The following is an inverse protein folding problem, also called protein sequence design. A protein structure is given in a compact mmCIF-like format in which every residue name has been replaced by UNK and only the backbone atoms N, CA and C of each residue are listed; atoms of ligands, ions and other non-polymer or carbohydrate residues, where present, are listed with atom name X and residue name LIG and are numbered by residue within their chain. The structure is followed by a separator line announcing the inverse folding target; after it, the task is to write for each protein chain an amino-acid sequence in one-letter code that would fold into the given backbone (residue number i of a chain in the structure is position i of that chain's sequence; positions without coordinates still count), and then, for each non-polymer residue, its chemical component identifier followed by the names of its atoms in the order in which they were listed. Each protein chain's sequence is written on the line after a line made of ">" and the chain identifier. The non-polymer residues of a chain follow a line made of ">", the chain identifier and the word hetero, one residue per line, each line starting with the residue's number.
data_IF_041727114877
#
_entry.id   IF_041727114877
#
_cell.length_a   1.000
_cell.length_b   1.000
_cell.length_c   1.000
_cell.angle_alpha   90.00
_cell.angle_beta   90.00
_cell.angle_gamma   90.00
#
_symmetry.space_group_name_H-M   'P 1'
#
loop_
_entity.id
_entity.type
_entity.pdbx_description
1 polymer ?
#
# COMPACT_ATOMS: atom_id res chain seq x y z
N UNK A 1 -5.87 15.69 6.08
CA UNK A 1 -4.52 14.96 5.40
C UNK A 1 -4.08 15.85 4.35
N UNK A 2 -4.64 16.54 3.31
CA UNK A 2 -4.63 16.88 1.96
C UNK A 2 -3.71 18.15 2.10
N UNK A 3 -4.68 18.87 2.67
CA UNK A 3 -3.83 20.13 3.05
C UNK A 3 -2.55 20.20 3.48
N UNK A 4 -2.08 18.96 4.32
CA UNK A 4 -0.64 18.96 4.62
C UNK A 4 0.12 18.46 3.82
N UNK A 5 -0.41 17.30 2.49
CA UNK A 5 0.36 16.70 1.69
C UNK A 5 0.52 18.10 0.53
N UNK A 6 -0.21 19.16 0.33
CA UNK A 6 -0.01 20.02 -0.28
C UNK A 6 0.59 20.82 0.31
N UNK A 7 1.29 21.11 1.82
CA UNK A 7 2.32 22.00 1.85
C UNK A 7 3.97 21.34 1.77
N UNK A 8 3.75 19.63 1.99
CA UNK A 8 4.74 18.92 1.54
C UNK A 8 5.14 19.02 0.15
N UNK A 9 4.25 18.89 -0.57
CA UNK A 9 4.70 19.53 -2.27
C UNK A 9 5.13 20.25 -2.30
N UNK A 10 4.82 21.72 -1.27
CA UNK A 10 5.26 23.02 -2.36
C UNK A 10 6.57 22.64 -1.55
N UNK A 11 6.97 22.47 -0.39
CA UNK A 11 8.52 22.58 0.45
C UNK A 11 9.01 21.58 -0.68
N UNK A 12 8.59 20.61 -1.15
CA UNK A 12 9.90 19.22 -1.98
C UNK A 12 9.60 20.09 -3.11
N UNK A 13 9.07 20.68 -3.83
CA UNK A 13 9.42 21.55 -5.05
C UNK A 13 9.83 22.75 -5.11
N UNK A 14 10.30 23.05 -3.95
CA UNK A 14 11.02 24.60 -3.66
C UNK A 14 12.14 24.25 -3.94
N UNK A 15 12.52 25.17 -5.35
CA UNK A 15 13.84 25.11 -6.23
C UNK A 15 14.51 26.45 -6.40
N UNK A 16 15.90 26.39 -5.81
CA UNK A 16 16.95 26.86 -5.85
C UNK A 16 17.05 28.24 -7.10
N UNK A 17 16.70 29.59 -7.23
CA UNK A 17 17.08 30.50 -8.23
C UNK A 17 18.81 30.37 -8.30
N UNK A 18 19.03 30.97 -9.88
CA UNK A 18 20.29 31.29 -10.01
C UNK A 18 20.94 32.25 -8.81
N UNK A 19 22.27 32.04 -8.28
CA UNK A 19 22.73 32.75 -7.44
C UNK A 19 22.63 32.88 -5.74
N UNK A 20 21.30 31.92 -5.47
CA UNK A 20 21.00 31.36 -4.02
C UNK A 20 22.08 30.60 -3.29
N UNK A 21 22.61 31.44 -2.09
CA UNK A 21 23.10 30.60 -1.43
C UNK A 21 22.96 31.01 0.61
N UNK A 22 22.93 29.85 1.12
CA UNK A 22 22.69 30.05 2.27
C UNK A 22 23.86 29.34 3.12
N UNK A 23 24.09 30.43 3.54
CA UNK A 23 25.35 30.75 4.38
C UNK A 23 26.80 30.09 3.84
N UNK A 24 27.46 29.11 4.19
CA UNK A 24 28.63 28.31 3.26
C UNK A 24 27.81 27.14 2.15
N UNK A 25 26.63 27.63 1.84
CA UNK A 25 25.82 26.12 0.81
C UNK A 25 25.49 27.40 -0.69
N UNK A 26 26.45 26.81 -1.77
CA UNK A 26 26.03 27.15 -2.74
C UNK A 26 24.75 26.65 -3.22
N UNK A 27 23.77 26.76 -4.09
CA UNK A 27 23.26 25.56 -4.86
C UNK A 27 22.82 25.67 -5.96
N UNK A 28 23.25 24.80 -6.77
CA UNK A 28 23.03 24.76 -8.24
C UNK A 28 21.68 25.04 -8.74
N UNK A 29 21.72 25.55 -9.23
CA UNK A 29 20.09 26.16 -9.96
C UNK A 29 19.17 25.35 -10.70
N UNK A 30 18.15 24.62 -10.23
CA UNK A 30 17.08 24.37 -10.15
C UNK A 30 17.33 22.99 -9.25
N UNK A 31 17.89 23.16 -8.19
CA UNK A 31 18.01 21.82 -7.02
C UNK A 31 17.35 22.24 -6.27
N UNK A 32 16.71 21.42 -5.40
CA UNK A 32 15.72 21.52 -4.57
C UNK A 32 15.86 21.95 -3.21
N UNK A 33 15.59 22.48 -2.59
CA UNK A 33 16.74 23.39 -1.31
C UNK A 33 15.90 22.65 -0.19
N UNK A 34 14.77 22.15 0.46
CA UNK A 34 14.67 21.18 2.01
C UNK A 34 14.92 19.99 1.35
N UNK A 35 14.85 19.23 0.81
CA UNK A 35 15.71 17.57 0.33
C UNK A 35 17.63 17.84 0.56
N UNK A 36 17.64 18.84 -0.19
CA UNK A 36 19.50 19.27 -0.09
C UNK A 36 19.67 19.71 1.43
N UNK A 37 19.25 20.71 2.23
CA UNK A 37 19.12 21.14 3.47
C UNK A 37 18.92 19.56 4.35
N UNK A 38 17.77 19.12 3.95
CA UNK A 38 18.00 17.91 5.19
C UNK A 38 19.15 16.80 5.14
N UNK A 39 19.86 16.68 3.80
CA UNK A 39 20.67 15.66 3.50
C UNK A 39 21.82 16.43 3.80
N UNK A 40 21.87 17.68 4.35
CA UNK A 40 23.05 18.26 4.87
C UNK A 40 23.43 18.43 6.44
N UNK A 41 21.66 18.00 7.40
CA UNK A 41 21.77 18.02 8.49
C UNK A 41 21.31 19.53 8.97
N UNK A 42 20.73 20.06 7.95
CA UNK A 42 20.50 21.72 8.38
C UNK A 42 19.26 21.83 8.71
N UNK A 43 18.32 20.86 8.39
CA UNK A 43 16.91 20.13 8.71
C UNK A 43 16.99 18.58 9.06
N UNK A 44 16.62 18.53 10.22
CA UNK A 44 16.50 17.13 10.83
C UNK A 44 15.36 16.44 10.02
N UNK A 45 14.45 17.02 10.58
CA UNK A 45 13.25 16.51 9.93
C UNK A 45 11.86 16.96 10.18
N UNK A 46 11.08 16.84 8.87
CA UNK A 46 9.72 17.90 8.46
C UNK A 46 8.74 17.00 9.06
N UNK A 47 7.50 17.05 9.99
CA UNK A 47 6.24 16.37 10.13
C UNK A 47 5.26 16.83 10.19
N UNK A 48 4.17 15.97 9.36
CA UNK A 48 2.76 17.03 9.72
C UNK A 48 1.88 17.00 11.61
N UNK A 49 1.64 17.71 11.81
CA UNK A 49 1.01 17.43 13.16
C UNK A 49 -0.10 16.76 13.22
N UNK A 50 -0.51 15.65 14.09
CA UNK A 50 -1.46 15.41 14.70
C UNK A 50 -2.50 15.63 15.48
N UNK A 51 -4.19 15.91 15.06
CA UNK A 51 -5.10 15.85 15.74
C UNK A 51 -5.35 14.98 16.24
N UNK A 52 -4.87 15.01 18.28
CA UNK A 52 -5.39 13.92 18.63
C UNK A 52 -6.76 13.53 19.12
N UNK A 53 -7.23 14.91 18.84
CA UNK A 53 -9.31 14.78 19.28
C UNK A 53 -9.88 13.58 18.16
N UNK A 54 -9.44 13.67 16.82
CA UNK A 54 -9.37 13.03 15.77
C UNK A 54 -9.13 11.13 15.97
N UNK A 55 -7.94 11.70 16.26
CA UNK A 55 -6.72 10.32 16.16
C UNK A 55 -7.19 9.21 17.35
N UNK A 56 -7.73 9.91 18.59
CA UNK A 56 -8.58 9.04 19.60
C UNK A 56 -10.12 9.33 18.98
N UNK A 57 -10.62 9.20 18.66
CA UNK A 57 -12.31 9.25 18.41
C UNK A 57 -11.81 7.70 16.84
N UNK A 58 -11.23 7.83 16.10
CA UNK A 58 -10.57 6.90 15.18
C UNK A 58 -10.16 5.57 15.85
N UNK A 59 -9.32 5.90 16.26
CA UNK A 59 -9.24 4.15 17.71
C UNK A 59 -10.06 3.84 18.14
N UNK A 60 -11.29 4.48 18.45
CA UNK A 60 -12.32 4.26 19.31
C UNK A 60 -13.14 3.06 18.47
N UNK A 61 -13.18 4.26 17.09
CA UNK A 61 -14.96 3.63 16.78
C UNK A 61 -14.02 2.26 15.33
N UNK A 62 -12.52 2.28 14.99
CA UNK A 62 -11.60 1.55 14.75
C UNK A 62 -11.84 0.06 15.07
N UNK A 63 -11.29 0.39 16.38
CA UNK A 63 -11.05 -0.96 17.44
C UNK A 63 -12.22 -1.65 17.30
N UNK A 64 -13.42 -1.16 17.46
CA UNK A 64 -14.81 -1.49 17.85
C UNK A 64 -15.02 -2.43 16.56
N UNK A 65 -14.82 -1.90 15.05
CA UNK A 65 -15.34 -2.27 13.52
C UNK A 65 -14.31 -3.48 13.54
N UNK A 66 -13.33 -3.60 13.90
CA UNK A 66 -12.35 -4.73 13.82
C UNK A 66 -12.98 -5.96 14.25
N UNK A 67 -14.11 -5.82 15.35
CA UNK A 67 -14.50 -7.00 15.95
C UNK A 67 -16.44 -7.22 15.43
N UNK A 68 -16.57 -6.35 14.19
CA UNK A 68 -17.96 -6.16 13.48
C UNK A 68 -17.69 -6.25 12.22
N UNK A 69 -18.17 -7.61 11.62
CA UNK A 69 -18.59 -8.10 10.12
C UNK A 69 -19.08 -7.00 9.77
N UNK A 70 -17.83 -6.27 8.02
CA UNK A 70 -18.23 -5.34 8.08
C UNK A 70 -19.40 -5.73 6.82
N UNK A 71 -20.62 -5.08 6.52
CA UNK A 71 -22.00 -5.48 5.86
C UNK A 71 -21.87 -5.00 4.47
N UNK A 72 -20.54 -5.42 3.72
CA UNK A 72 -20.15 -5.45 2.24
C UNK A 72 -21.44 -5.90 1.30
N UNK A 73 -22.33 -6.72 2.10
CA UNK A 73 -23.15 -7.94 1.65
C UNK A 73 -25.15 -6.68 0.90
N UNK A 74 -25.20 -5.48 2.27
CA UNK A 74 -26.27 -5.08 2.35
C UNK A 74 -26.61 -3.85 0.75
N UNK A 75 -25.83 -3.79 0.21
CA UNK A 75 -25.76 -2.99 -1.27
C UNK A 75 -27.02 -4.22 -2.07
N UNK A 76 -26.73 -5.07 -2.18
CA UNK A 76 -27.16 -6.44 -3.36
C UNK A 76 -28.58 -6.72 -2.58
N UNK A 77 -29.08 -6.48 -1.74
CA UNK A 77 -30.67 -7.02 -1.50
C UNK A 77 -31.44 -5.58 -0.49
N UNK A 78 -30.86 -4.74 -0.79
CA UNK A 78 -31.67 -3.69 -0.66
C UNK A 78 -32.66 -3.18 -2.25
N UNK A 79 -32.80 -3.70 -2.90
CA UNK A 79 -33.52 -3.78 -4.30
C UNK A 79 -34.72 -4.45 -3.73
N UNK A 80 -36.01 -3.54 -3.13
CA UNK A 80 -36.81 -3.49 -3.27
C UNK A 80 -37.85 -4.58 -3.94
N UNK A 81 -38.43 -5.56 -3.55
CA UNK A 81 -39.75 -6.03 -4.30
C UNK A 81 -40.77 -5.47 -3.62
N UNK A 82 -41.24 -4.10 -4.35
CA UNK A 82 -42.37 -4.04 -3.77
C UNK A 82 -42.41 -2.77 -5.12
N UNK A 83 -43.59 -2.67 -6.19
CA UNK A 83 -43.46 -2.23 -7.30
C UNK A 83 -44.14 -0.97 -7.05
N UNK A 84 -43.34 0.24 -8.02
CA UNK A 84 -43.87 1.00 -8.42
C UNK A 84 -42.98 2.06 -9.80
N UNK A 85 -43.32 1.66 -10.70
CA UNK A 85 -42.52 2.41 -11.77
C UNK A 85 -42.91 4.16 -12.25
N UNK A 86 -42.81 4.59 -11.02
CA UNK A 86 -42.88 6.06 -10.97
C UNK A 86 -42.21 6.78 -11.31
N UNK A 87 -41.49 8.21 -12.74
CA UNK A 87 -40.45 8.74 -12.51
C UNK A 87 -40.15 9.87 -11.48
N UNK A 88 -39.03 9.15 -10.70
CA UNK A 88 -38.43 10.14 -9.76
C UNK A 88 -37.37 11.00 -10.79
N UNK A 89 -36.99 12.33 -10.60
CA UNK A 89 -35.60 12.62 -10.79
C UNK A 89 -34.83 12.08 -10.15
N UNK A 90 -33.68 11.66 -10.59
CA UNK A 90 -32.13 11.35 -10.28
C UNK A 90 -31.48 12.25 -8.76
N UNK A 91 -32.61 12.01 -7.62
CA UNK A 91 -31.98 12.50 -6.18
C UNK A 91 -30.59 12.12 -6.42
N UNK A 92 -29.46 12.91 -5.83
CA UNK A 92 -28.47 12.13 -5.47
C UNK A 92 -28.35 10.58 -4.35
N UNK A 93 -27.99 10.05 -4.31
CA UNK A 93 -27.85 8.72 -3.40
C UNK A 93 -27.57 9.73 -2.12
N UNK A 94 -28.38 8.77 -0.71
CA UNK A 94 -27.79 9.90 0.03
C UNK A 94 -26.38 9.07 0.78
N UNK A 95 -25.50 10.19 1.20
CA UNK A 95 -24.39 9.48 1.60
C UNK A 95 -24.37 8.12 2.44
N UNK A 96 -23.87 7.43 2.14
CA UNK A 96 -23.35 6.35 2.56
C UNK A 96 -22.81 6.37 4.06
N UNK A 97 -22.84 5.56 4.91
CA UNK A 97 -22.14 5.67 6.35
C UNK A 97 -20.66 5.69 5.97
N UNK A 98 -19.49 6.06 6.26
CA UNK A 98 -18.38 5.74 5.72
C UNK A 98 -18.40 4.69 6.33
N UNK A 99 -17.18 3.75 6.01
CA UNK A 99 -16.65 2.53 6.46
C UNK A 99 -15.59 3.07 7.69
N UNK A 100 -15.02 2.21 8.50
CA UNK A 100 -14.04 2.58 9.49
C UNK A 100 -12.72 3.14 8.50
N UNK A 101 -12.55 2.41 7.84
CA UNK A 101 -11.04 1.83 6.31
C UNK A 101 -11.57 3.79 5.88
N UNK A 102 -12.47 4.02 5.13
CA UNK A 102 -13.07 5.50 4.38
C UNK A 102 -12.26 6.29 5.89
N UNK A 103 -12.42 6.54 7.09
CA UNK A 103 -12.19 7.22 8.51
C UNK A 103 -11.05 7.71 8.13
N UNK A 104 -10.16 6.84 8.20
CA UNK A 104 -8.58 6.49 7.94
C UNK A 104 -8.26 6.73 6.97
N UNK A 105 -8.70 6.76 5.71
CA UNK A 105 -8.46 7.46 4.45
C UNK A 105 -8.02 8.68 4.48
N UNK A 106 -9.45 9.34 4.70
CA UNK A 106 -9.06 10.95 5.16
C UNK A 106 -8.18 11.25 5.87
N UNK A 107 -8.22 11.22 7.19
CA UNK A 107 -6.99 11.04 8.18
C UNK A 107 -5.83 10.94 7.76
N UNK A 108 -5.26 9.64 7.38
CA UNK A 108 -3.65 9.50 6.98
C UNK A 108 -3.52 8.84 5.83
N UNK A 109 -4.62 8.96 5.08
CA UNK A 109 -4.26 9.02 3.10
C UNK A 109 -4.52 7.45 3.08
N UNK A 110 -5.00 7.54 1.61
CA UNK A 110 -4.66 6.34 1.00
C UNK A 110 -3.87 5.38 1.09
N UNK A 111 -2.50 5.30 0.82
CA UNK A 111 -1.41 4.42 1.11
C UNK A 111 -1.71 3.75 2.33
N UNK A 112 -2.11 4.33 3.35
CA UNK A 112 -2.43 4.04 4.71
C UNK A 112 -3.51 3.33 5.02
N UNK A 113 -4.67 3.76 4.16
CA UNK A 113 -5.81 2.84 4.47
C UNK A 113 -6.11 1.91 3.88
N UNK A 114 -5.18 1.60 2.60
CA UNK A 114 -5.50 0.21 1.67
C UNK A 114 -4.66 -0.56 2.22
N UNK A 115 -3.35 -0.26 3.59
CA UNK A 115 -2.75 -1.37 4.00
C UNK A 115 -3.61 -1.58 5.12
N UNK A 116 -4.32 -0.91 5.74
CA UNK A 116 -5.16 -1.57 7.15
C UNK A 116 -6.45 -2.29 6.31
N UNK A 117 -6.67 -1.44 5.45
CA UNK A 117 -7.65 -2.61 4.87
C UNK A 117 -7.11 -3.94 4.10
N UNK A 118 -5.75 -3.61 3.68
CA UNK A 118 -5.69 -5.41 3.14
C UNK A 118 -5.31 -6.35 4.73
N UNK A 119 -4.75 -5.41 5.70
CA UNK A 119 -4.35 -6.28 6.54
C UNK A 119 -5.79 -6.90 7.52
N UNK A 120 -7.22 -6.40 7.55
CA UNK A 120 -8.50 -6.29 7.79
C UNK A 120 -9.14 -7.61 7.06
N UNK A 121 -8.74 -7.48 6.00
CA UNK A 121 -9.04 -8.93 4.72
C UNK A 121 -7.95 -10.24 5.34
N UNK A 122 -6.85 -9.70 5.08
CA UNK A 122 -5.93 -11.15 5.63
C UNK A 122 -5.97 -11.55 6.85
N UNK A 123 -6.63 -10.78 8.18
CA UNK A 123 -6.52 -11.45 8.99
C UNK A 123 -8.57 -12.47 8.95
N UNK A 124 -9.65 -11.47 8.50
CA UNK A 124 -10.34 -12.30 8.32
C UNK A 124 -10.32 -13.89 7.60
N UNK A 125 -9.38 -13.71 6.23
CA UNK A 125 -9.33 -15.06 5.42
C UNK A 125 -8.46 -15.78 5.96
N UNK A 126 -7.76 -15.50 6.94
CA UNK A 126 -6.87 -16.63 7.78
C UNK A 126 -7.51 -17.84 8.65
N UNK A 127 -9.12 -17.30 8.87
CA UNK A 127 -9.64 -18.12 9.71
C UNK A 127 -10.00 -19.19 8.87
N UNK A 128 -10.23 -19.09 7.34
CA UNK A 128 -10.98 -20.24 6.09
C UNK A 128 -9.32 -21.53 6.76
N UNK A 129 -8.15 -21.69 6.42
CA UNK A 129 -7.41 -22.26 6.75
C UNK A 129 -7.11 -22.24 7.79
N UNK A 130 -7.32 -21.74 9.15
CA UNK A 130 -6.96 -22.25 10.27
C UNK A 130 -8.16 -23.20 10.95
N UNK A 131 -9.34 -23.39 10.54
CA UNK A 131 -10.80 -23.75 10.74
C UNK A 131 -10.25 -24.95 9.87
N UNK A 132 -9.86 -25.14 8.78
CA UNK A 132 -10.36 -26.41 8.12
C UNK A 132 -9.11 -27.01 8.28
N UNK A 133 -7.64 -26.28 8.53
CA UNK A 133 -6.63 -27.25 8.73
C UNK A 133 -6.70 -27.77 10.15
N UNK A 134 -7.77 -27.19 11.36
CA UNK A 134 -8.08 -27.31 12.53
C UNK A 134 -9.09 -29.00 12.84
N UNK A 135 -9.66 -28.73 11.78
CA UNK A 135 -11.02 -29.97 11.27
C UNK A 135 -9.74 -30.97 10.75
N UNK A 136 -9.18 -30.80 9.93
CA UNK A 136 -7.87 -32.04 9.23
C UNK A 136 -7.24 -32.72 10.76
N UNK A 137 -6.62 -31.53 11.49
CA UNK A 137 -5.79 -31.93 12.63
C UNK A 137 -6.25 -33.16 13.79
N UNK A 138 -7.70 -33.30 13.49
CA UNK A 138 -8.53 -34.15 14.05
C UNK A 138 -8.50 -35.46 13.57
N UNK A 139 -8.78 -35.41 12.41
CA UNK A 139 -8.89 -36.33 11.84
C UNK A 139 -7.81 -37.42 11.47
N UNK A 140 -6.04 -36.79 11.61
CA UNK A 140 -5.27 -37.23 11.17
C UNK A 140 -4.58 -37.76 12.55
N UNK A 141 -5.03 -37.82 13.45
CA UNK A 141 -4.45 -38.64 14.52
C UNK A 141 -5.34 -40.36 14.76
N UNK A 142 -5.89 -40.75 13.81
CA UNK A 142 -6.65 -42.14 13.80
C UNK A 142 -5.74 -43.00 12.84
N UNK A 143 -5.01 -42.95 11.93
CA UNK A 143 -3.99 -43.62 11.13
C UNK A 143 -3.19 -42.93 10.05
N UNK A 144 -2.11 -43.95 9.80
CA UNK A 144 -1.21 -43.60 8.80
C UNK A 144 -2.02 -43.31 7.50
N UNK A 145 -3.03 -44.09 6.87
CA UNK A 145 -3.36 -43.92 5.68
C UNK A 145 -4.28 -42.69 5.66
N UNK A 146 -4.95 -42.21 7.11
CA UNK A 146 -5.60 -40.66 6.81
C UNK A 146 -4.38 -40.01 7.01
N UNK A 147 -3.35 -39.54 7.34
CA UNK A 147 -2.47 -38.98 7.03
C UNK A 147 -2.34 -38.13 5.56
N UNK A 148 -1.74 -39.22 5.04
CA UNK A 148 -1.61 -39.01 3.43
C UNK A 148 -2.32 -38.36 2.61
N UNK A 149 -3.97 -38.90 2.93
CA UNK A 149 -5.37 -38.66 2.39
C UNK A 149 -5.21 -36.68 3.01
N UNK A 150 -5.15 -36.31 4.07
CA UNK A 150 -5.58 -35.31 4.91
C UNK A 150 -4.34 -34.49 4.22
N UNK A 151 -3.24 -34.78 4.05
CA UNK A 151 -1.97 -33.78 3.06
C UNK A 151 -2.41 -33.71 1.49
N UNK A 152 -2.97 -34.56 0.93
CA UNK A 152 -3.37 -34.18 -0.32
C UNK A 152 -4.38 -33.22 -0.45
N UNK A 153 -5.25 -33.09 0.25
CA UNK A 153 -6.56 -32.89 0.40
C UNK A 153 -6.41 -31.34 1.22
N UNK A 154 -5.70 -31.37 2.05
CA UNK A 154 -4.83 -29.70 2.52
C UNK A 154 -3.99 -28.99 1.53
N UNK A 155 -3.14 -29.92 0.77
CA UNK A 155 -2.46 -29.18 0.08
C UNK A 155 -3.34 -28.36 -1.26
N UNK A 156 -4.36 -29.69 -1.67
CA UNK A 156 -5.10 -29.22 -3.01
C UNK A 156 -6.12 -27.67 -2.26
N UNK A 157 -6.62 -27.64 -1.00
CA UNK A 157 -7.24 -26.97 -0.18
C UNK A 157 -6.47 -25.81 -0.37
N UNK A 158 -5.07 -25.40 -0.03
CA UNK A 158 -4.53 -24.68 0.20
C UNK A 158 -4.03 -23.58 -1.48
N UNK A 159 -4.14 -24.41 -2.06
CA UNK A 159 -3.81 -23.77 -3.59
C UNK A 159 -4.94 -23.10 -4.13
N UNK A 160 -6.24 -23.57 -4.18
CA UNK A 160 -7.38 -23.23 -3.98
C UNK A 160 -8.10 -22.09 -3.21
N UNK A 161 -7.31 -21.66 -2.27
CA UNK A 161 -7.83 -21.06 -1.24
C UNK A 161 -6.94 -19.51 -1.51
N UNK A 162 -5.42 -19.84 -1.79
CA UNK A 162 -4.46 -18.60 -1.91
C UNK A 162 -5.08 -18.29 -3.89
N UNK A 163 -4.95 -19.08 -4.51
CA UNK A 163 -5.71 -18.39 -6.01
C UNK A 163 -7.26 -17.05 -5.74
N UNK A 164 -7.98 -17.95 -4.62
CA UNK A 164 -9.44 -17.14 -4.71
C UNK A 164 -8.78 -15.52 -3.56
N UNK A 165 -8.29 -15.92 -2.77
CA UNK A 165 -7.57 -14.83 -1.75
C UNK A 165 -6.78 -14.11 -2.44
N UNK A 166 -6.04 -13.99 -3.50
CA UNK A 166 -5.14 -13.15 -4.27
C UNK A 166 -6.72 -11.79 -5.49
N UNK A 167 -6.99 -13.59 -6.24
CA UNK A 167 -8.36 -12.36 -7.26
C UNK A 167 -9.25 -12.09 -6.08
N UNK A 168 -9.58 -12.31 -4.73
CA UNK A 168 -10.34 -11.61 -4.49
C UNK A 168 -10.14 -9.85 -3.88
N UNK A 169 -8.72 -10.30 -3.11
CA UNK A 169 -8.22 -9.26 -2.68
C UNK A 169 -7.88 -8.18 -4.27
N UNK A 170 -7.46 -8.87 -5.07
CA UNK A 170 -7.64 -7.73 -6.69
C UNK A 170 -8.36 -7.32 -7.06
N UNK A 171 -9.62 -7.56 -6.76
CA UNK A 171 -11.21 -7.27 -6.69
C UNK A 171 -11.26 -5.97 -5.73
N UNK A 172 -11.70 -6.76 -4.62
CA UNK A 172 -11.49 -5.73 -3.62
C UNK A 172 -10.53 -3.99 -3.02
N UNK A 173 -9.34 -4.63 -3.68
CA UNK A 173 -8.41 -3.79 -3.78
C UNK A 173 -8.52 -2.49 -4.82
N UNK A 174 -9.52 -2.76 -6.45
CA UNK A 174 -9.71 -1.96 -7.24
C UNK A 174 -11.24 -1.15 -6.62
N UNK A 175 -11.98 -2.06 -6.04
CA UNK A 175 -13.09 -1.49 -5.44
C UNK A 175 -12.54 -0.01 -4.30
N UNK A 176 -11.85 -0.32 -3.76
CA UNK A 176 -11.58 0.34 -3.02
C UNK A 176 -10.24 1.78 -2.97
N UNK A 177 -9.71 1.43 -4.11
CA UNK A 177 -9.28 2.37 -5.36
C UNK A 177 -9.83 3.32 -5.84
N UNK A 178 -10.63 3.06 -6.56
CA UNK A 178 -12.52 3.24 -7.11
C UNK A 178 -13.12 4.67 -6.09
N UNK A 179 -13.45 4.17 -5.01
CA UNK A 179 -14.13 4.64 -4.54
C UNK A 179 -13.14 5.81 -3.48
N UNK A 180 -11.96 5.84 -3.37
CA UNK A 180 -11.01 6.60 -2.93
C UNK A 180 -10.57 7.69 -3.96
N UNK A 181 -10.95 7.38 -5.13
CA UNK A 181 -10.13 8.22 -6.43
C UNK A 181 -9.24 8.17 -6.80
N UNK A 182 -8.34 6.99 -6.51
CA UNK A 182 -6.98 6.77 -6.84
C UNK A 182 -6.60 5.58 -8.11
N UNK A 183 -7.68 5.33 -8.94
CA UNK A 183 -7.79 4.26 -9.60
C UNK A 183 -7.58 4.87 -11.07
N UNK A 184 -8.01 5.99 -11.04
CA UNK A 184 -7.37 6.99 -12.42
C UNK A 184 -6.16 8.05 -12.37
N UNK A 185 -5.74 7.88 -11.49
CA UNK A 185 -4.24 8.44 -11.24
C UNK A 185 -3.26 7.93 -11.92
N UNK A 186 -2.80 8.07 -13.04
CA UNK A 186 -1.70 7.34 -13.12
C UNK A 186 -0.51 7.13 -12.68
N UNK A 187 -0.23 6.31 -11.72
CA UNK A 187 1.46 6.76 -10.64
C UNK A 187 1.88 7.04 -11.20
N UNK A 188 2.65 6.83 -12.58
CA UNK A 188 3.72 7.76 -12.96
C UNK A 188 3.55 9.19 -13.37
N UNK A 189 2.31 9.70 -13.17
CA UNK A 189 2.23 11.02 -13.97
C UNK A 189 1.74 11.92 -13.15
N UNK A 190 1.99 11.92 -11.85
CA UNK A 190 1.33 12.67 -10.46
C UNK A 190 2.74 12.41 -9.56
N UNK A 191 3.39 11.15 -9.67
CA UNK A 191 4.31 10.73 -8.56
C UNK A 191 5.13 11.64 -9.06
N UNK A 192 5.46 12.75 -8.93
CA UNK A 192 6.98 13.33 -9.30
C UNK A 192 8.35 12.93 -8.74
N UNK A 193 9.07 13.09 -9.90
CA UNK A 193 10.54 12.61 -9.31
C UNK A 193 10.99 12.77 -8.42
N UNK A 194 11.29 11.54 -7.48
CA UNK A 194 12.33 12.08 -6.27
C UNK A 194 12.56 13.03 -5.99
N UNK A 195 12.90 14.43 -4.52
CA UNK A 195 13.22 15.41 -5.33
C UNK A 195 14.88 15.13 -5.15
N UNK A 196 15.97 14.30 -4.82
CA UNK A 196 16.74 13.88 -4.95
C UNK A 196 17.43 13.28 -6.34
N UNK A 197 16.22 13.24 -7.12
CA UNK A 197 16.40 12.17 -8.56
C UNK A 197 17.71 13.14 -9.57
N UNK A 198 18.76 12.91 -9.89
CA UNK A 198 19.50 13.05 -11.13
C UNK A 198 19.71 12.39 -12.53
N UNK A 199 19.08 13.04 -13.45
CA UNK A 199 19.03 13.00 -14.86
C UNK A 199 19.21 13.78 -15.31
N UNK A 200 19.27 13.90 -16.84
CA UNK A 200 19.35 14.51 -17.93
C UNK A 200 18.15 15.34 -18.49
N UNK A 201 18.11 16.49 -18.04
CA UNK A 201 16.52 17.34 -18.51
C UNK A 201 16.38 16.98 -19.88
N UNK A 202 15.32 16.35 -20.00
CA UNK A 202 14.28 16.19 -21.72
C UNK A 202 13.05 16.99 -21.44
N UNK A 203 12.14 16.85 -22.81
CA UNK A 203 11.12 17.49 -22.83
C UNK A 203 10.17 16.39 -23.23
N UNK A 204 8.95 15.86 -22.25
CA UNK A 204 8.14 14.40 -22.22
C UNK A 204 7.42 14.62 -23.38
N UNK A 205 7.64 13.43 -24.14
CA UNK A 205 6.97 13.32 -25.39
C UNK A 205 5.40 13.61 -24.92
N UNK A 206 4.51 13.63 -23.65
CA UNK A 206 2.99 13.48 -23.17
C UNK A 206 2.79 15.04 -22.99
N UNK A 207 3.88 15.00 -21.88
CA UNK A 207 2.78 16.56 -20.95
C UNK A 207 3.68 17.74 -21.65
N UNK A 208 4.73 17.90 -22.39
CA UNK A 208 5.58 18.55 -23.15
C UNK A 208 6.23 19.61 -21.85
N UNK A 209 6.04 18.91 -20.75
CA UNK A 209 6.46 19.51 -19.94
C UNK A 209 8.17 18.71 -19.63
N UNK A 210 9.09 19.61 -18.67
CA UNK A 210 10.74 19.51 -18.71
C UNK A 210 10.96 18.44 -17.04
N UNK A 211 11.15 16.94 -17.65
CA UNK A 211 11.04 16.18 -16.93
C UNK A 211 12.90 15.67 -16.99
N UNK A 212 12.96 15.13 -15.80
CA UNK A 212 14.31 14.10 -15.72
C UNK A 212 14.84 13.10 -16.05
N UNK A 213 15.42 12.70 -17.29
CA UNK A 213 15.20 11.24 -17.46
C UNK A 213 16.70 10.46 -17.19
N UNK A 214 16.84 8.81 -16.86
CA UNK A 214 17.83 8.37 -16.88
C UNK A 214 17.41 7.18 -17.95
N UNK A 215 18.46 6.72 -18.12
CA UNK A 215 18.25 5.52 -19.25
C UNK A 215 18.39 4.42 -18.64
N UNK A 216 17.13 3.34 -18.94
CA UNK A 216 16.83 2.20 -18.18
C UNK A 216 17.85 1.17 -18.38
N UNK A 217 18.50 0.72 -19.56
CA UNK A 217 19.76 0.03 -19.81
C UNK A 217 20.51 0.32 -18.44
N UNK A 218 21.02 1.56 -17.89
CA UNK A 218 22.18 1.74 -16.93
C UNK A 218 21.38 1.31 -15.84
N UNK A 219 19.78 1.32 -15.52
CA UNK A 219 18.87 0.99 -14.60
C UNK A 219 19.51 -0.26 -14.18
N UNK A 220 19.20 -1.02 -15.07
CA UNK A 220 19.42 -2.39 -15.54
C UNK A 220 20.45 -3.17 -15.29
N UNK A 221 21.56 -2.12 -15.48
CA UNK A 221 22.98 -2.73 -15.27
C UNK A 221 23.12 -2.39 -14.07
N UNK A 222 23.02 -1.32 -13.41
CA UNK A 222 23.58 -1.14 -11.46
C UNK A 222 22.38 -2.49 -10.85
N UNK A 223 21.46 -2.85 -11.20
CA UNK A 223 20.36 -3.33 -10.61
C UNK A 223 21.35 -4.84 -11.02
N UNK A 224 21.79 -5.03 -12.13
CA UNK A 224 21.95 -6.73 -12.50
C UNK A 224 23.51 -6.82 -11.76
N UNK A 225 24.72 -6.13 -11.85
CA UNK A 225 25.71 -6.18 -11.30
C UNK A 225 25.91 -5.58 -10.05
N UNK A 226 25.24 -5.27 -9.30
CA UNK A 226 25.41 -4.58 -7.95
C UNK A 226 24.53 -5.25 -7.10
N UNK A 227 23.05 -4.67 -7.13
CA UNK A 227 22.17 -5.08 -6.09
C UNK A 227 21.52 -7.06 -6.38
N UNK A 228 21.76 -7.20 -7.34
CA UNK A 228 21.39 -9.06 -7.29
C UNK A 228 22.35 -9.65 -6.98
N UNK A 229 24.00 -9.30 -6.98
CA UNK A 229 24.95 -9.92 -6.51
C UNK A 229 25.15 -9.84 -4.80
N UNK A 230 24.66 -8.49 -4.76
CA UNK A 230 24.41 -8.45 -2.70
C UNK A 230 23.24 -8.85 -2.44
N UNK A 231 22.51 -9.22 -2.99
CA UNK A 231 21.34 -9.62 -2.82
C UNK A 231 21.66 -11.43 -2.34
N UNK A 232 21.93 -11.93 -3.29
CA UNK A 232 22.71 -13.30 -3.49
C UNK A 232 23.68 -14.10 -2.56
N UNK A 233 24.46 -13.00 -2.11
CA UNK A 233 25.64 -12.97 -0.94
C UNK A 233 25.06 -12.43 0.24
N UNK A 234 23.97 -12.01 0.37
CA UNK A 234 23.16 -11.93 1.91
C UNK A 234 22.39 -13.37 1.96
N UNK A 235 21.27 -13.90 0.89
CA UNK A 235 20.67 -15.11 0.75
C UNK A 235 21.91 -16.55 1.18
N UNK A 236 22.99 -16.15 0.22
CA UNK A 236 23.54 -17.24 0.74
C UNK A 236 24.34 -17.20 2.21
N UNK A 237 24.69 -16.42 2.69
CA UNK A 237 25.24 -15.93 4.42
C UNK A 237 23.85 -16.61 5.42
N UNK A 238 22.76 -15.79 4.65
CA UNK A 238 21.99 -16.87 5.72
C UNK A 238 21.43 -18.19 5.37
N UNK A 239 21.91 -19.43 4.34
CA UNK A 239 21.76 -20.14 4.18
C UNK A 239 22.89 -20.91 4.20
N UNK A 240 24.09 -20.32 4.44
CA UNK A 240 25.09 -21.19 5.33
C UNK A 240 24.97 -21.14 6.82
N UNK A 241 24.33 -19.86 7.66
CA UNK A 241 24.13 -19.24 9.06
C UNK A 241 23.36 -20.82 9.49
N UNK A 242 22.25 -20.99 8.89
CA UNK A 242 21.41 -21.87 8.71
C UNK A 242 21.84 -23.69 9.43
N UNK A 243 22.72 -23.95 7.74
CA UNK A 243 23.42 -25.32 7.69
C UNK A 243 24.49 -25.44 9.38
N UNK A 244 25.35 -24.13 9.49
CA UNK A 244 25.55 -23.68 10.50
C UNK A 244 25.12 -24.34 11.97
N UNK A 245 23.68 -23.55 12.33
CA UNK A 245 22.85 -23.83 13.26
C UNK A 245 22.81 -25.44 13.66
N UNK A 246 22.61 -25.90 12.63
CA UNK A 246 22.01 -27.21 12.19
C UNK A 246 22.70 -28.39 12.54
N UNK A 247 24.36 -28.18 11.96
CA UNK A 247 25.64 -28.75 12.43
C UNK A 247 26.10 -28.59 14.32
N UNK A 248 25.59 -27.79 14.56
CA UNK A 248 25.70 -27.39 15.71
C UNK A 248 24.31 -27.81 16.95
N UNK A 249 23.43 -28.30 16.92
CA UNK A 249 22.33 -29.00 17.29
C UNK A 249 22.12 -30.18 16.96
#
# INVERSE_FOLDING_TARGET
>A
QERQNIIRYWLENLRAKQGESLHNIQFLEGQPIIPELAARGVIQQVFPLHEQRILKRLMKSWVQAVCEAQPLGEVLTGVAWGGTWGSQPCSPPPPQPLTPADEICDYFGVKIAMYFAWLGFYTSAMVYPAVFGSILYTITESDQTSQDICCVVFAIFNVVWSTVFLEEWKRRGAEFAYKWGTLDTPAESIEEPRPQFRGIKRISPVTSAEEFYYPPWKRLLFQCLVSLPICLTCLSLVFFLMLGCFHLQ
#
